data_IF_490542448106
#
_entry.id   IF_490542448106
#
_cell.length_a   1.000
_cell.length_b   1.000
_cell.length_c   1.000
_cell.angle_alpha   90.00
_cell.angle_beta   90.00
_cell.angle_gamma   90.00
#
_symmetry.space_group_name_H-M   'P 1'
#
loop_
_entity.id
_entity.type
_entity.pdbx_description
1 polymer ?
#
# COMPACT_ATOMS: atom_id res chain seq x y z
N UNK A 1 21.67 -4.84 2.45
CA UNK A 1 20.73 -4.49 1.59
C UNK A 1 20.60 -4.53 0.11
N UNK A 2 19.75 -5.22 -0.85
CA UNK A 2 20.15 -5.08 -2.09
C UNK A 2 19.19 -4.47 -2.85
N UNK A 3 19.02 -3.45 -2.86
CA UNK A 3 18.72 -2.76 -3.87
C UNK A 3 19.28 -2.14 -5.07
N UNK A 4 20.71 -2.78 -5.30
CA UNK A 4 21.65 -2.65 -6.08
C UNK A 4 21.31 -3.95 -6.97
N UNK A 5 21.19 -5.47 -6.73
CA UNK A 5 20.78 -6.36 -7.38
C UNK A 5 19.94 -6.48 -8.73
N UNK A 6 18.97 -5.34 -9.11
CA UNK A 6 18.55 -4.82 -9.73
C UNK A 6 18.66 -4.71 -11.23
N UNK A 7 19.45 -3.55 -11.25
CA UNK A 7 20.18 -2.97 -12.39
C UNK A 7 19.88 -3.52 -14.02
N UNK A 8 20.30 -5.27 -13.78
CA UNK A 8 20.32 -5.90 -14.96
C UNK A 8 19.46 -6.86 -15.11
N UNK A 9 18.60 -6.86 -14.22
CA UNK A 9 17.43 -7.76 -13.47
C UNK A 9 16.33 -7.81 -14.68
N UNK A 10 15.48 -8.52 -15.64
CA UNK A 10 14.30 -9.00 -16.12
C UNK A 10 13.30 -9.11 -15.57
N UNK A 11 12.16 -8.12 -16.02
CA UNK A 11 10.76 -8.38 -15.10
C UNK A 11 10.08 -9.89 -14.19
N UNK A 12 10.81 -10.98 -15.11
CA UNK A 12 10.21 -11.96 -15.00
C UNK A 12 10.79 -12.22 -13.97
N UNK A 13 12.51 -12.42 -13.41
CA UNK A 13 13.13 -12.69 -12.37
C UNK A 13 12.45 -11.73 -11.18
N UNK A 14 11.90 -10.16 -11.58
CA UNK A 14 11.81 -9.88 -10.37
C UNK A 14 10.24 -10.60 -9.92
N UNK A 15 9.61 -10.70 -11.05
CA UNK A 15 8.10 -10.79 -10.63
C UNK A 15 8.40 -12.66 -10.10
N UNK A 16 8.91 -13.71 -9.87
CA UNK A 16 9.53 -14.56 -9.51
C UNK A 16 9.65 -14.39 -8.23
N UNK A 17 10.44 -13.63 -7.78
CA UNK A 17 11.45 -13.43 -6.46
C UNK A 17 10.40 -12.51 -5.71
N UNK A 18 9.16 -11.60 -6.46
CA UNK A 18 8.16 -10.94 -5.76
C UNK A 18 6.75 -11.96 -5.44
N UNK A 19 6.55 -13.13 -6.03
CA UNK A 19 5.83 -13.98 -5.85
C UNK A 19 6.38 -15.09 -4.86
N UNK A 20 7.21 -14.96 -4.58
CA UNK A 20 8.31 -16.05 -3.51
C UNK A 20 8.69 -14.97 -1.94
N UNK A 21 8.24 -13.79 -2.31
CA UNK A 21 8.20 -12.86 -1.22
C UNK A 21 9.82 -12.69 -0.54
N UNK A 22 11.22 -12.81 -1.53
CA UNK A 22 11.84 -12.74 -1.59
C UNK A 22 12.44 -11.36 -2.11
N UNK A 23 11.41 -10.06 -2.01
CA UNK A 23 11.64 -8.62 -2.58
C UNK A 23 12.25 -8.13 -0.80
N UNK A 24 12.29 -6.90 -0.84
CA UNK A 24 11.99 -5.77 -0.13
C UNK A 24 10.60 -5.62 1.02
N UNK A 25 10.91 -6.31 1.93
CA UNK A 25 9.89 -5.96 3.24
C UNK A 25 9.27 -7.11 3.30
N UNK A 26 9.57 -8.27 2.30
CA UNK A 26 8.92 -9.68 2.16
C UNK A 26 7.63 -10.30 1.31
N UNK A 27 7.14 -10.79 1.61
CA UNK A 27 5.96 -11.10 1.03
C UNK A 27 4.81 -10.38 1.02
N UNK A 28 4.67 -10.15 -0.27
CA UNK A 28 2.92 -8.62 -0.46
C UNK A 28 1.49 -9.05 0.24
N UNK A 29 1.20 -10.05 0.12
CA UNK A 29 -0.02 -10.60 0.51
C UNK A 29 0.05 -10.84 2.27
N UNK A 30 1.05 -11.40 2.42
CA UNK A 30 1.38 -11.72 4.11
C UNK A 30 0.90 -10.06 4.74
N UNK A 31 1.62 -8.92 4.25
CA UNK A 31 1.34 -7.99 4.55
C UNK A 31 0.19 -7.32 4.32
N UNK A 32 -0.67 -7.45 3.32
CA UNK A 32 -1.76 -7.03 3.09
C UNK A 32 -3.25 -7.93 3.95
N UNK A 33 -3.08 -9.13 4.08
CA UNK A 33 -4.06 -9.86 4.91
C UNK A 33 -3.59 -9.67 6.05
N UNK A 34 -2.53 -9.15 7.11
CA UNK A 34 -2.14 -8.63 8.22
C UNK A 34 -2.83 -7.25 8.35
N UNK A 35 -2.96 -6.94 7.75
CA UNK A 35 -3.62 -5.15 7.97
C UNK A 35 -4.92 -5.16 7.31
N UNK A 36 -5.67 -6.26 6.29
CA UNK A 36 -6.87 -6.03 5.99
C UNK A 36 -7.96 -6.32 6.83
N UNK A 37 -7.78 -7.21 7.92
CA UNK A 37 -9.24 -6.68 9.01
C UNK A 37 -9.66 -4.99 9.86
N UNK A 38 -8.11 -4.86 9.66
CA UNK A 38 -8.41 -2.93 10.13
C UNK A 38 -8.95 -2.23 9.28
N UNK A 39 -9.26 -2.74 8.36
CA UNK A 39 -9.50 -1.46 6.98
C UNK A 39 -10.85 -0.70 7.12
N UNK A 40 -11.76 -1.07 8.47
CA UNK A 40 -12.82 -0.35 8.99
C UNK A 40 -12.54 0.33 9.95
N UNK A 41 -11.39 0.26 10.70
CA UNK A 41 -10.80 0.94 12.02
C UNK A 41 -10.68 2.76 11.91
N UNK A 42 -11.37 3.00 12.91
CA UNK A 42 -12.07 4.85 12.85
C UNK A 42 -10.63 5.29 12.53
N UNK A 43 -9.35 5.02 12.85
CA UNK A 43 -8.01 5.70 12.62
C UNK A 43 -7.49 4.90 11.36
N UNK A 44 -8.30 4.49 10.53
CA UNK A 44 -7.32 3.64 9.39
C UNK A 44 -7.88 3.82 7.86
N UNK A 45 -7.35 4.75 7.00
CA UNK A 45 -7.91 4.72 6.00
C UNK A 45 -6.98 3.83 4.57
N UNK A 46 -8.29 2.90 4.50
CA UNK A 46 -7.71 1.75 3.59
C UNK A 46 -8.65 2.21 2.01
N UNK A 47 -7.54 2.50 1.11
CA UNK A 47 -7.71 2.96 -0.19
C UNK A 47 -7.07 2.30 -1.18
N UNK A 48 -7.19 2.09 -2.39
CA UNK A 48 -6.08 1.55 -3.43
C UNK A 48 -6.43 2.03 -4.47
N UNK A 49 -4.97 1.80 -5.26
CA UNK A 49 -4.48 2.61 -6.78
C UNK A 49 -5.77 2.72 -7.83
N UNK A 50 -6.46 1.91 -7.82
CA UNK A 50 -7.66 1.83 -8.70
C UNK A 50 -8.54 2.61 -8.53
N UNK A 51 -8.68 2.65 -7.80
CA UNK A 51 -10.02 3.33 -7.32
C UNK A 51 -9.13 5.21 -7.34
N UNK A 52 -8.00 5.11 -6.85
CA UNK A 52 -7.31 6.73 -6.91
C UNK A 52 -7.38 7.17 -8.24
N UNK A 53 -6.65 6.43 -9.20
CA UNK A 53 -6.70 6.35 -10.67
C UNK A 53 -7.75 6.82 -11.45
N UNK A 54 -8.98 5.98 -10.79
CA UNK A 54 -11.06 6.46 -11.08
C UNK A 54 -11.31 7.89 -10.85
N UNK A 55 -11.01 8.36 -9.63
CA UNK A 55 -11.68 9.48 -9.50
C UNK A 55 -10.27 10.26 -8.17
N UNK A 56 -9.20 11.10 -8.90
CA UNK A 56 -7.99 11.15 -7.71
C UNK A 56 -8.79 12.50 -7.03
N UNK A 57 -9.17 13.44 -7.59
CA UNK A 57 -10.08 14.71 -7.33
C UNK A 57 -10.83 14.26 -5.74
N UNK A 58 -12.02 13.28 -5.70
CA UNK A 58 -12.83 12.63 -4.85
C UNK A 58 -12.16 12.43 -3.40
N UNK A 59 -11.07 11.77 -3.81
CA UNK A 59 -10.13 10.92 -2.81
C UNK A 59 -9.09 12.27 -1.90
N UNK A 60 -9.22 13.26 -3.11
CA UNK A 60 -8.42 14.05 -2.18
C UNK A 60 -9.31 14.41 -1.10
N UNK A 61 -9.97 14.67 -1.23
CA UNK A 61 -11.30 15.60 -0.66
C UNK A 61 -11.25 14.65 0.83
N UNK A 62 -11.63 13.27 -0.02
CA UNK A 62 -11.34 11.87 1.21
C UNK A 62 -10.75 11.99 2.30
N UNK A 63 -9.72 12.03 1.91
CA UNK A 63 -8.18 12.27 2.78
C UNK A 63 -8.08 13.24 3.18
N UNK A 64 -8.63 14.44 3.08
CA UNK A 64 -8.60 15.50 3.89
C UNK A 64 -9.07 15.36 4.57
N UNK A 65 -10.80 14.84 4.56
CA UNK A 65 -11.81 15.26 5.42
C UNK A 65 -11.09 13.49 6.67
N UNK A 66 -10.33 12.54 6.49
CA UNK A 66 -10.21 11.86 7.21
C UNK A 66 -9.27 12.08 8.11
N UNK A 67 -8.27 12.85 7.67
CA UNK A 67 -7.11 13.68 8.83
C UNK A 67 -7.76 15.16 9.78
N UNK A 68 -8.59 15.54 9.42
CA UNK A 68 -9.32 16.65 9.91
C UNK A 68 -9.80 16.05 11.50
N UNK A 69 -10.57 14.21 10.71
CA UNK A 69 -11.79 13.65 11.95
C UNK A 69 -10.53 13.27 13.18
N UNK A 70 -9.43 13.31 12.41
CA UNK A 70 -8.29 12.37 13.98
C UNK A 70 -7.34 13.84 14.46
N UNK A 71 -7.76 15.08 14.00
CA UNK A 71 -7.20 16.34 14.87
C UNK A 71 -7.62 16.96 15.54
N UNK A 72 -9.46 16.16 15.88
CA UNK A 72 -9.94 16.48 16.87
C UNK A 72 -10.03 16.49 18.18
N UNK A 73 -8.82 15.07 18.32
CA UNK A 73 -8.47 14.66 20.07
C UNK A 73 -7.23 15.11 20.16
N UNK A 74 -7.23 16.65 20.39
CA UNK A 74 -6.36 16.98 21.37
C UNK A 74 -7.02 17.34 22.94
#
# INVERSE_FOLDING_TARGET
MPWHRFAEGTFYELFDMFIEGKVDYGDYFDHLIAWYPRRDATNVLFLTCEELKKNTTAWVFRIADFVDRNTETV
#
